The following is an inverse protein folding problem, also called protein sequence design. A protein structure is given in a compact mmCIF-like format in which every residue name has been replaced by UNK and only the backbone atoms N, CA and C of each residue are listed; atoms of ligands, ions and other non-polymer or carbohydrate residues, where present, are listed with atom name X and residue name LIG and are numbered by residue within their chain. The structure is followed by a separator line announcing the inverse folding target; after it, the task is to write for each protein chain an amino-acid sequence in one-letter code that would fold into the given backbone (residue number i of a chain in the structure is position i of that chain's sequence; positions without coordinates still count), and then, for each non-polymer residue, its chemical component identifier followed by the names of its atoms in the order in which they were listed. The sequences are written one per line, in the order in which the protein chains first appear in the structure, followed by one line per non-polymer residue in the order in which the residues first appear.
data_IF_807807595541
#
_entry.id   IF_807807595541
#
_cell.length_a   1.000
_cell.length_b   1.000
_cell.length_c   1.000
_cell.angle_alpha   90.00
_cell.angle_beta   90.00
_cell.angle_gamma   90.00
#
_symmetry.space_group_name_H-M   'P 1'
#
loop_
_entity.id
_entity.type
_entity.pdbx_description
1 polymer ?
#
# COMPACT_ATOMS: atom_id res chain seq x y z
N UNK A 1 13.06 -3.88 2.43
CA UNK A 1 14.24 -4.22 1.45
C UNK A 1 13.15 -3.60 0.17
N UNK A 2 14.15 -3.22 -1.16
CA UNK A 2 13.04 -2.77 -2.35
C UNK A 2 13.55 -4.17 -3.47
N UNK A 3 12.75 -4.95 -2.92
CA UNK A 3 12.27 -6.31 -4.00
C UNK A 3 11.34 -6.62 -4.08
N UNK A 4 10.74 -7.84 -4.30
CA UNK A 4 9.64 -9.35 -4.31
C UNK A 4 8.59 -8.21 -5.22
N UNK A 5 7.59 -8.89 -5.08
CA UNK A 5 6.30 -9.02 -5.97
C UNK A 5 5.09 -7.85 -5.48
N UNK A 6 5.26 -7.28 -4.37
CA UNK A 6 5.07 -6.00 -3.83
C UNK A 6 5.22 -5.32 -4.54
N UNK A 7 6.93 -4.79 -3.84
CA UNK A 7 7.29 -3.56 -5.09
C UNK A 7 7.36 -3.48 -6.09
N UNK A 8 7.24 -4.64 -7.14
CA UNK A 8 7.16 -4.12 -8.49
C UNK A 8 5.85 -3.75 -8.68
N UNK A 9 4.64 -3.63 -7.58
CA UNK A 9 3.42 -3.09 -8.24
C UNK A 9 3.25 -1.80 -7.31
N UNK A 10 4.27 -1.48 -6.53
CA UNK A 10 4.14 -0.19 -5.83
C UNK A 10 5.22 0.59 -6.63
N UNK A 11 6.34 -0.12 -6.80
CA UNK A 11 7.21 0.85 -7.58
C UNK A 11 6.71 2.39 -9.06
N UNK A 12 5.93 1.60 -9.50
CA UNK A 12 5.90 3.10 -10.29
C UNK A 12 4.94 4.32 -9.72
N UNK A 13 4.39 3.77 -8.37
CA UNK A 13 4.07 5.24 -7.66
C UNK A 13 4.88 5.55 -6.29
N UNK A 14 5.57 5.11 -6.15
CA UNK A 14 6.59 5.49 -4.73
C UNK A 14 7.38 6.44 -5.03
N UNK A 15 7.27 7.16 -6.13
CA UNK A 15 7.92 9.07 -5.86
C UNK A 15 6.72 9.76 -6.14
N UNK A 16 5.94 9.42 -6.16
CA UNK A 16 4.24 9.90 -5.76
C UNK A 16 4.10 10.49 -4.34
N UNK A 17 4.23 8.57 -3.46
CA UNK A 17 3.88 8.70 -2.47
C UNK A 17 4.87 9.86 -1.21
N UNK A 18 6.48 9.38 -1.82
CA UNK A 18 7.91 10.50 -1.62
C UNK A 18 7.45 11.59 -1.33
N UNK A 19 6.84 12.36 -2.14
CA UNK A 19 6.31 13.60 -2.82
C UNK A 19 5.12 13.88 -1.39
N UNK A 20 4.27 13.25 -1.36
CA UNK A 20 3.31 13.42 0.17
C UNK A 20 4.33 12.73 1.75
N UNK A 21 5.18 12.65 1.88
CA UNK A 21 6.02 11.95 2.67
C UNK A 21 5.38 10.98 3.26
N UNK A 22 4.89 9.90 2.06
CA UNK A 22 4.61 8.68 2.48
C UNK A 22 5.39 7.73 2.23
N UNK A 23 5.03 6.74 3.15
CA UNK A 23 6.38 5.39 3.16
C UNK A 23 5.25 4.55 2.93
N UNK A 24 5.19 3.37 2.24
CA UNK A 24 4.65 2.01 2.50
C UNK A 24 5.26 1.00 2.76
N UNK A 25 4.95 -0.14 3.60
CA UNK A 25 5.27 -1.40 4.00
C UNK A 25 4.22 -2.22 3.16
N UNK A 26 4.48 -3.55 3.15
CA UNK A 26 3.55 -4.55 3.20
C UNK A 26 4.21 -6.21 2.33
N UNK A 27 3.47 -6.84 2.25
CA UNK A 27 3.56 -8.21 1.84
C UNK A 27 2.45 -8.85 0.95
N UNK A 28 2.81 -9.00 -0.27
CA UNK A 28 2.06 -10.20 -0.96
C UNK A 28 1.87 -11.59 -0.67
N UNK A 29 0.78 -12.27 -0.71
CA UNK A 29 0.13 -13.68 -0.47
C UNK A 29 -0.74 -14.33 -1.34
N UNK A 30 -0.62 -15.60 -1.32
CA UNK A 30 -1.96 -16.33 -2.53
C UNK A 30 -2.08 -17.36 -1.25
N UNK A 31 -3.08 -18.52 -1.24
CA UNK A 31 -3.54 -19.61 -0.77
C UNK A 31 -3.51 -20.35 -2.24
N UNK A 32 -3.75 -22.01 -1.85
CA UNK A 32 -4.37 -22.64 -2.83
C UNK A 32 -5.17 -24.08 -2.13
N UNK A 33 -6.58 -23.80 -2.73
CA UNK A 33 -7.73 -24.77 -2.47
C UNK A 33 -8.12 -24.47 -0.75
N UNK A 34 -9.31 -23.08 -1.00
CA UNK A 34 -9.25 -22.67 -2.26
C UNK A 34 -8.73 -21.35 -2.39
N UNK A 35 -8.38 -20.97 -3.68
CA UNK A 35 -7.39 -19.80 -4.66
C UNK A 35 -8.25 -18.49 -3.67
N UNK A 36 -7.18 -17.54 -2.99
CA UNK A 36 -6.81 -16.40 -2.50
C UNK A 36 -5.83 -15.70 -3.04
N UNK A 37 -5.68 -14.32 -3.16
CA UNK A 37 -5.40 -13.51 -3.39
C UNK A 37 -5.08 -12.01 -2.14
N UNK A 38 -4.12 -12.15 -1.86
CA UNK A 38 -4.11 -10.74 -0.34
C UNK A 38 -2.72 -10.56 -0.43
N UNK A 39 -2.86 -8.81 0.14
CA UNK A 39 -2.13 -8.34 0.20
C UNK A 39 -1.85 -7.78 1.85
N UNK A 40 -1.38 -7.82 2.90
CA UNK A 40 -1.33 -6.50 4.09
C UNK A 40 -0.07 -5.99 4.20
N UNK A 41 -0.29 -5.09 4.58
CA UNK A 41 0.89 -3.87 5.18
C UNK A 41 0.37 -2.20 5.70
N UNK A 42 1.29 -1.65 5.59
CA UNK A 42 0.91 -0.28 6.42
C UNK A 42 1.35 0.79 5.83
N UNK A 43 0.89 1.77 5.96
CA UNK A 43 1.49 2.96 5.38
C UNK A 43 1.84 4.44 6.82
N UNK A 44 3.04 5.15 6.51
CA UNK A 44 3.28 6.42 7.32
C UNK A 44 3.34 7.37 6.94
N UNK A 45 3.64 8.75 7.45
CA UNK A 45 3.79 9.80 7.15
C UNK A 45 4.66 10.39 8.19
N UNK A 46 5.74 11.74 8.09
CA UNK A 46 6.07 12.18 9.16
C UNK A 46 5.46 13.19 10.14
N UNK A 47 4.27 12.80 10.21
CA UNK A 47 3.85 13.88 11.00
C UNK A 47 2.91 12.65 11.96
N UNK A 48 3.51 11.37 11.76
CA UNK A 48 3.12 10.49 12.59
C UNK A 48 1.82 9.69 12.10
N UNK A 49 1.24 10.18 11.43
CA UNK A 49 0.00 9.08 10.98
C UNK A 49 0.08 8.06 10.03
N UNK A 50 -0.85 7.31 10.67
CA UNK A 50 -0.59 5.54 10.05
C UNK A 50 -2.15 5.28 9.67
N UNK A 51 -1.45 4.09 8.49
CA UNK A 51 -2.87 3.70 7.64
C UNK A 51 -2.53 2.01 8.21
N UNK A 52 -3.21 1.54 8.59
CA UNK A 52 -3.07 -0.56 7.89
C UNK A 52 -3.94 -0.52 7.31
N UNK A 53 -3.73 -1.52 6.23
CA UNK A 53 -4.73 -2.61 5.50
C UNK A 53 -4.54 -3.59 5.69
N UNK A 54 -5.31 -4.42 5.22
CA UNK A 54 -5.41 -5.91 4.50
C UNK A 54 -6.53 -6.13 3.26
N UNK A 55 -5.98 -6.49 2.26
CA UNK A 55 -7.03 -6.77 0.93
C UNK A 55 -6.88 -8.17 0.66
N UNK A 56 -7.97 -8.90 0.67
CA UNK A 56 -8.02 -10.19 0.30
C UNK A 56 -9.26 -10.26 -0.72
N UNK A 57 -8.58 -11.26 -1.82
CA UNK A 57 -9.48 -11.41 -3.01
C UNK A 57 -10.12 -12.49 -3.06
N UNK A 58 -11.00 -12.92 -2.95
CA UNK A 58 -11.67 -14.44 -3.20
C UNK A 58 -11.50 -14.92 -4.74
N UNK A 59 -11.01 -16.30 -4.79
CA UNK A 59 -10.80 -16.45 -6.03
C UNK A 59 -9.87 -15.76 -6.97
N UNK A 60 -8.81 -14.76 -6.33
CA UNK A 60 -7.79 -14.54 -7.03
C UNK A 60 -6.83 -15.07 -6.72
N UNK A 61 -6.02 -15.58 -7.76
CA UNK A 61 -4.71 -16.52 -7.68
C UNK A 61 -3.33 -15.69 -7.26
N UNK A 62 -3.41 -14.59 -7.74
CA UNK A 62 -1.58 -14.18 -7.03
C UNK A 62 -1.41 -12.66 -6.42
N UNK A 63 -1.29 -12.72 -4.83
CA UNK A 63 -0.70 -11.32 -4.67
C UNK A 63 -0.85 -10.55 -5.50
N UNK A 64 0.28 -10.94 -6.23
CA UNK A 64 0.87 -9.80 -7.17
C UNK A 64 0.37 -8.74 -7.65
N UNK A 65 -0.42 -9.71 -8.56
CA UNK A 65 -1.80 -9.08 -9.89
C UNK A 65 -2.90 -8.92 -9.56
N UNK A 66 -3.58 -9.41 -8.33
CA UNK A 66 -4.85 -9.42 -8.07
C UNK A 66 -5.16 -8.37 -6.77
N UNK A 67 -3.99 -8.60 -5.59
CA UNK A 67 -4.21 -7.46 -4.31
C UNK A 67 -3.86 -6.45 -3.87
N UNK A 68 -2.23 -6.51 -4.74
CA UNK A 68 -1.24 -5.52 -4.29
C UNK A 68 -2.08 -4.19 -5.50
N UNK A 69 -2.45 -4.27 -6.39
CA UNK A 69 -3.14 -3.05 -6.79
C UNK A 69 -3.96 -2.52 -6.65
N UNK A 70 -4.97 -2.94 -5.78
CA UNK A 70 -5.83 -2.71 -5.10
C UNK A 70 -5.43 -1.99 -3.87
N UNK A 71 -4.85 -2.40 -3.46
CA UNK A 71 -3.77 -2.06 -1.81
C UNK A 71 -3.10 -0.21 -2.33
N UNK A 72 -2.31 -0.32 -3.50
CA UNK A 72 -1.71 0.60 -3.78
C UNK A 72 -2.84 1.63 -4.25
N UNK A 73 -3.88 1.05 -5.09
CA UNK A 73 -4.83 1.95 -5.02
C UNK A 73 -5.56 2.78 -4.51
N UNK A 74 -6.19 2.21 -2.84
CA UNK A 74 -6.56 2.22 -1.91
C UNK A 74 -5.70 3.74 -1.07
N UNK A 75 -4.67 3.08 -0.98
CA UNK A 75 -3.30 3.96 -0.09
C UNK A 75 -3.07 5.45 -1.09
N UNK A 76 -3.23 5.38 -2.39
CA UNK A 76 -3.06 6.57 -3.29
C UNK A 76 -4.50 7.28 -2.89
N UNK A 77 -5.92 6.71 -3.13
CA UNK A 77 -7.25 7.44 -2.66
C UNK A 77 -7.01 7.36 -0.89
N UNK A 78 -6.34 7.43 0.37
CA UNK A 78 -6.34 8.18 1.32
C UNK A 78 -5.18 9.08 1.11
N UNK A 79 -4.27 8.89 0.45
CA UNK A 79 -3.59 10.42 0.14
C UNK A 79 -4.43 11.69 -0.44
N UNK A 80 -4.90 11.04 -1.74
CA UNK A 80 -5.76 12.41 -2.25
C UNK A 80 -6.97 12.74 -1.04
N UNK A 81 -7.52 12.06 -0.50
CA UNK A 81 -8.52 12.15 0.73
C UNK A 81 -7.30 12.92 1.91
N UNK A 82 -6.75 13.06 1.98
CA UNK A 82 -5.75 13.93 3.21
C UNK A 82 -5.95 12.97 4.42
N UNK A 83 -6.03 11.58 4.41
CA UNK A 83 -6.59 10.64 5.24
C UNK A 83 -4.66 10.40 6.17
N UNK A 84 -3.55 10.67 5.13
CA UNK A 84 -2.39 10.29 5.07
C UNK A 84 -1.35 11.51 4.46
N UNK A 85 -0.50 11.80 4.07
CA UNK A 85 -0.12 12.68 3.61
C UNK A 85 -0.17 13.66 3.59
N UNK A 86 0.76 15.57 3.25
CA UNK A 86 0.07 16.20 3.62
C UNK A 86 0.30 16.59 5.13
N UNK A 87 2.13 16.51 5.27
CA UNK A 87 3.04 17.62 6.33
C UNK A 87 2.85 19.01 5.78
N UNK A 88 1.72 19.73 6.13
CA UNK A 88 2.28 21.11 7.00
C UNK A 88 3.08 20.80 7.86
N UNK A 89 4.04 20.88 8.22
CA UNK A 89 4.79 21.29 9.34
C UNK A 89 3.99 21.70 10.78
N UNK A 90 4.13 21.33 12.22
CA UNK A 90 3.87 22.19 12.84
C UNK A 90 4.45 23.58 12.84
N UNK A 91 3.61 24.19 12.51
CA UNK A 91 3.67 26.01 12.75
C UNK A 91 4.13 26.25 14.37
N UNK A 92 5.47 26.18 14.85
CA UNK A 92 6.57 26.70 15.65
C UNK A 92 5.92 26.15 17.14
#
# INVERSE_FOLDING_TARGET
ELNGTAYKEFAPVLNSFAEHDVKVYGKTGSTEKPAHAWFAGFASDGSGRKLALAVVVEGGQHGSSDAAPLARDIIQFCIDAEYIGNASPPTN
#
